data_IF_174635286403
#
_entry.id   IF_174635286403
#
_cell.length_a   1.000
_cell.length_b   1.000
_cell.length_c   1.000
_cell.angle_alpha   90.00
_cell.angle_beta   90.00
_cell.angle_gamma   90.00
#
_symmetry.space_group_name_H-M   'P 1'
#
loop_
_entity.id
_entity.type
_entity.pdbx_description
1 polymer ?
#
# COMPACT_ATOMS: atom_id res chain seq x y z
N UNK A 1 -11.65 -6.98 -23.84
CA UNK A 1 -11.81 -6.70 -22.66
C UNK A 1 -10.72 -7.07 -21.77
N UNK A 2 -10.58 -5.70 -21.06
CA UNK A 2 -9.40 -5.94 -20.06
C UNK A 2 -9.67 -6.79 -18.90
N UNK A 3 -8.61 -7.27 -18.27
CA UNK A 3 -8.59 -8.29 -17.03
C UNK A 3 -9.64 -7.70 -16.01
N UNK A 4 -9.18 -6.68 -15.59
CA UNK A 4 -10.00 -5.92 -14.79
C UNK A 4 -11.53 -5.34 -15.10
N UNK A 5 -11.71 -5.23 -15.84
CA UNK A 5 -13.68 -5.27 -16.76
C UNK A 5 -14.02 -6.20 -16.49
N UNK A 6 -13.89 -7.86 -17.26
CA UNK A 6 -13.94 -8.98 -16.76
C UNK A 6 -14.05 -9.40 -15.09
N UNK A 7 -13.20 -9.02 -14.31
CA UNK A 7 -13.78 -9.22 -12.96
C UNK A 7 -14.89 -8.70 -12.46
N UNK A 8 -14.76 -6.98 -12.72
CA UNK A 8 -15.96 -6.46 -12.63
C UNK A 8 -17.09 -6.70 -12.50
N UNK A 9 -17.01 -7.54 -14.22
CA UNK A 9 -18.47 -7.83 -14.52
C UNK A 9 -19.07 -8.74 -14.09
N UNK A 10 -17.92 -9.62 -13.55
CA UNK A 10 -18.24 -11.01 -13.19
C UNK A 10 -18.81 -10.79 -11.63
N UNK A 11 -17.98 -9.62 -10.74
CA UNK A 11 -18.88 -9.33 -9.55
C UNK A 11 -19.51 -8.57 -9.35
N UNK A 12 -20.00 -7.97 -10.15
CA UNK A 12 -20.79 -7.27 -10.27
C UNK A 12 -22.31 -7.35 -9.58
N UNK A 13 -22.84 -8.63 -10.38
CA UNK A 13 -24.20 -9.48 -9.47
C UNK A 13 -23.90 -9.77 -7.68
N UNK A 14 -22.86 -10.23 -8.19
CA UNK A 14 -22.52 -10.92 -6.57
C UNK A 14 -22.55 -9.45 -5.63
N UNK A 15 -22.09 -8.35 -6.00
CA UNK A 15 -21.91 -7.29 -5.13
C UNK A 15 -23.37 -6.66 -4.71
N UNK A 16 -24.29 -6.84 -6.09
CA UNK A 16 -25.71 -6.46 -6.13
C UNK A 16 -27.07 -7.07 -5.39
N UNK A 17 -25.89 -8.61 -4.71
CA UNK A 17 -27.28 -9.17 -4.07
C UNK A 17 -26.86 -9.27 -2.33
N UNK A 18 -25.07 -8.82 -1.88
CA UNK A 18 -24.84 -9.04 -0.88
C UNK A 18 -25.71 -7.97 0.22
N UNK A 19 -25.78 -8.21 1.29
CA UNK A 19 -26.33 -7.17 2.20
C UNK A 19 -25.07 -6.13 2.60
N UNK A 20 -25.16 -4.74 2.62
CA UNK A 20 -24.13 -3.62 2.98
C UNK A 20 -22.95 -4.04 4.08
N UNK A 21 -23.82 -4.81 5.01
CA UNK A 21 -22.47 -5.66 5.86
C UNK A 21 -21.81 -6.30 5.87
N UNK A 22 -22.05 -7.52 5.13
CA UNK A 22 -21.13 -8.49 3.88
C UNK A 22 -20.07 -7.36 3.17
N UNK A 23 -20.37 -6.72 2.49
CA UNK A 23 -19.61 -5.87 1.74
C UNK A 23 -18.33 -5.36 2.21
N UNK A 24 -19.63 -4.44 3.64
CA UNK A 24 -18.35 -3.57 4.57
C UNK A 24 -17.00 -4.94 4.98
N UNK A 25 -17.47 -6.61 5.72
CA UNK A 25 -16.43 -7.21 5.45
C UNK A 25 -15.53 -7.78 4.54
N UNK A 26 -16.11 -7.94 3.40
CA UNK A 26 -15.62 -8.10 1.95
C UNK A 26 -14.35 -6.91 1.57
N UNK A 27 -14.94 -5.41 2.00
CA UNK A 27 -14.10 -4.49 1.74
C UNK A 27 -12.68 -4.47 2.95
N UNK A 28 -12.74 -4.68 4.03
CA UNK A 28 -12.09 -4.83 5.14
C UNK A 28 -11.08 -6.08 5.05
N UNK A 29 -11.46 -7.04 4.79
CA UNK A 29 -10.46 -8.35 3.55
C UNK A 29 -9.65 -7.97 2.31
N UNK A 30 -9.72 -7.27 1.59
CA UNK A 30 -9.40 -6.70 0.52
C UNK A 30 -8.32 -5.78 1.19
N UNK A 31 -8.82 -4.62 1.73
CA UNK A 31 -8.14 -3.44 2.87
C UNK A 31 -6.89 -4.34 3.23
N UNK A 32 -6.95 -5.31 3.40
CA UNK A 32 -6.13 -6.02 4.88
C UNK A 32 -4.83 -6.85 3.42
N UNK A 33 -5.65 -7.37 2.63
CA UNK A 33 -4.03 -7.93 1.50
C UNK A 33 -3.53 -6.76 0.70
N UNK A 34 -4.24 -5.36 0.04
CA UNK A 34 -3.56 -4.65 -0.41
C UNK A 34 -2.56 -4.04 0.45
N UNK A 35 -2.70 -3.77 2.03
CA UNK A 35 -1.66 -3.18 2.73
C UNK A 35 -0.56 -4.39 3.02
N UNK A 36 -1.23 -5.44 3.37
CA UNK A 36 -0.01 -6.32 3.45
C UNK A 36 0.78 -6.39 1.91
N UNK A 37 0.64 -7.00 0.29
CA UNK A 37 0.95 -6.56 -0.64
C UNK A 37 1.99 -5.56 -0.68
N UNK A 38 1.36 -4.25 -0.46
CA UNK A 38 1.91 -3.23 -0.70
C UNK A 38 3.16 -2.79 0.42
N UNK A 39 3.29 -3.21 1.88
CA UNK A 39 4.27 -3.29 3.11
C UNK A 39 5.21 -4.21 2.60
N UNK A 40 4.93 -5.56 1.61
CA UNK A 40 5.85 -6.10 1.17
C UNK A 40 6.68 -5.78 0.48
N UNK A 41 5.60 -5.32 -0.34
CA UNK A 41 6.24 -4.58 -2.23
C UNK A 41 7.29 -3.20 -2.03
N UNK A 42 7.24 -2.67 -0.78
CA UNK A 42 7.79 -1.62 -0.28
C UNK A 42 8.97 -1.72 0.96
N UNK A 43 9.02 -3.43 1.55
CA UNK A 43 10.05 -3.37 1.98
C UNK A 43 10.86 -3.93 1.33
N UNK A 44 10.60 -4.68 0.17
CA UNK A 44 11.32 -5.21 -1.30
C UNK A 44 12.35 -4.21 -2.29
N UNK A 45 11.21 -3.16 -2.01
CA UNK A 45 11.93 -1.59 -2.35
C UNK A 45 11.38 -2.19 -4.14
N UNK A 46 10.25 -2.62 -4.87
CA UNK A 46 9.87 -2.39 -5.70
C UNK A 46 8.57 -1.86 -6.12
N UNK A 47 8.62 -1.46 -7.70
CA UNK A 47 7.44 -0.73 -8.24
C UNK A 47 6.39 -1.49 -8.15
N UNK A 48 4.92 -0.80 -8.48
CA UNK A 48 4.30 -1.79 -8.73
C UNK A 48 3.76 -2.99 -9.98
N UNK A 49 4.86 -2.37 -10.93
CA UNK A 49 5.04 -3.38 -12.35
C UNK A 49 6.43 -3.95 -11.72
N UNK A 50 6.47 -4.19 -10.40
CA UNK A 50 7.89 -5.41 -9.91
C UNK A 50 9.01 -4.86 -10.42
N UNK A 51 9.51 -3.62 -11.13
CA UNK A 51 10.87 -3.08 -11.33
C UNK A 51 11.40 -2.88 -9.82
N UNK A 52 12.82 -2.78 -9.81
CA UNK A 52 13.13 -2.42 -8.34
C UNK A 52 13.28 -0.47 -8.50
N UNK A 53 13.57 0.17 -7.07
CA UNK A 53 12.73 1.71 -7.44
C UNK A 53 13.86 2.09 -7.83
N UNK A 54 14.03 3.55 -8.22
CA UNK A 54 15.38 4.22 -8.97
C UNK A 54 16.24 4.39 -7.69
N UNK A 55 17.54 3.92 -8.16
CA UNK A 55 18.61 4.39 -6.80
C UNK A 55 18.71 5.26 -6.68
N UNK A 56 18.84 5.40 -5.27
CA UNK A 56 18.98 7.04 -4.65
C UNK A 56 20.50 7.23 -4.67
N UNK A 57 20.26 8.69 -5.03
CA UNK A 57 21.27 9.58 -5.29
C UNK A 57 22.45 9.20 -4.34
N UNK A 58 23.90 9.17 -4.79
CA UNK A 58 24.89 8.96 -3.95
C UNK A 58 25.57 9.95 -3.43
N UNK A 59 25.44 9.81 -2.11
CA UNK A 59 25.91 11.22 -1.21
C UNK A 59 27.10 11.62 -1.53
N UNK A 60 27.31 12.89 -1.89
CA UNK A 60 28.99 13.27 -2.35
C UNK A 60 29.92 13.51 -1.23
N UNK A 61 29.42 12.90 0.45
CA UNK A 61 30.27 12.91 1.57
C UNK A 61 30.02 11.96 2.17
N UNK A 62 30.30 10.47 1.79
CA UNK A 62 30.13 9.71 2.15
C UNK A 62 31.59 9.48 3.02
N UNK A 63 31.63 10.22 4.72
CA UNK A 63 32.76 9.87 4.81
C UNK A 63 32.85 8.13 5.57
N UNK A 64 34.16 7.96 5.41
CA UNK A 64 35.08 6.54 5.87
C UNK A 64 35.06 6.93 7.01
N UNK A 65 33.77 5.71 7.62
CA UNK A 65 33.85 5.25 9.43
C UNK A 65 32.91 6.59 9.85
N UNK A 66 31.80 6.84 9.15
CA UNK A 66 30.29 7.51 9.50
C UNK A 66 29.26 6.02 10.03
N UNK A 67 29.12 6.18 11.26
CA UNK A 67 28.67 5.59 11.77
C UNK A 67 27.04 5.60 11.51
N UNK A 68 26.20 4.64 11.06
CA UNK A 68 24.96 4.58 10.61
C UNK A 68 24.08 5.95 10.38
N UNK A 69 23.88 6.84 9.42
CA UNK A 69 23.42 7.80 9.55
C UNK A 69 22.01 7.22 10.00
N UNK A 70 21.39 8.51 10.98
CA UNK A 70 20.07 7.83 11.27
C UNK A 70 19.38 7.86 10.02
N UNK A 71 18.38 6.56 10.24
CA UNK A 71 17.27 6.56 9.07
C UNK A 71 16.68 7.60 9.05
N UNK A 72 16.50 8.81 8.24
CA UNK A 72 16.10 9.69 8.45
C UNK A 72 14.55 9.71 7.31
N UNK A 73 14.08 8.76 6.50
CA UNK A 73 13.09 8.42 5.93
C UNK A 73 12.11 7.38 6.86
N UNK A 74 11.04 7.49 6.96
CA UNK A 74 10.02 6.47 7.35
C UNK A 74 10.02 5.56 7.20
N UNK A 75 9.61 4.55 7.88
CA UNK A 75 9.51 3.15 7.33
C UNK A 75 8.52 2.73 6.57
N UNK A 76 7.99 3.28 5.75
CA UNK A 76 6.68 3.46 4.84
C UNK A 76 6.48 1.63 4.52
N UNK A 77 7.31 0.52 4.95
CA UNK A 77 7.22 -0.96 4.81
C UNK A 77 6.29 -1.40 6.35
N UNK A 78 6.42 -0.46 7.24
CA UNK A 78 5.69 -0.99 8.40
C UNK A 78 4.61 -1.02 8.09
N UNK A 79 3.63 -1.70 7.89
CA UNK A 79 1.95 -2.44 7.86
C UNK A 79 1.84 -0.92 9.57
N UNK A 80 2.52 -0.90 10.58
CA UNK A 80 1.44 -0.08 11.48
C UNK A 80 1.29 1.53 10.93
N UNK A 81 2.29 1.79 9.93
CA UNK A 81 2.45 3.21 9.06
C UNK A 81 1.37 3.80 8.38
N UNK A 82 0.22 2.52 7.86
CA UNK A 82 -0.76 2.89 7.33
C UNK A 82 -1.71 2.12 7.62
N UNK A 83 -3.46 2.38 7.65
CA UNK A 83 -4.59 2.32 8.08
C UNK A 83 -5.63 1.85 6.93
N UNK A 84 -6.05 0.87 7.31
CA UNK A 84 -7.52 0.08 6.01
C UNK A 84 -8.88 1.55 7.12
N UNK A 85 -9.42 2.20 5.76
CA UNK A 85 -11.10 2.57 5.94
C UNK A 85 -11.66 1.65 5.14
N UNK A 86 -12.52 1.50 5.49
CA UNK A 86 -13.92 0.59 5.04
C UNK A 86 -15.30 0.76 4.47
N UNK A 87 -15.68 0.94 3.67
CA UNK A 87 -17.41 1.24 3.79
C UNK A 87 -17.97 0.53 2.90
N UNK A 88 -19.46 0.08 2.77
CA UNK A 88 -19.94 -0.79 2.09
C UNK A 88 -19.76 -0.77 0.34
N UNK A 89 -19.34 0.21 0.74
CA UNK A 89 -19.04 0.48 -1.27
C UNK A 89 -17.60 1.37 -1.25
N UNK A 90 -16.67 1.21 -0.97
CA UNK A 90 -15.13 1.42 -1.10
C UNK A 90 -14.42 0.60 0.42
N UNK A 91 -13.21 0.67 -0.24
CA UNK A 91 -12.08 0.78 0.50
C UNK A 91 -10.87 1.96 0.13
N UNK A 92 -10.06 1.99 1.20
CA UNK A 92 -8.73 2.68 1.24
C UNK A 92 -7.79 2.33 1.95
N UNK A 93 -6.88 2.24 1.64
CA UNK A 93 -5.25 1.97 2.17
C UNK A 93 -4.40 3.64 2.17
N UNK A 94 -4.09 3.71 3.39
CA UNK A 94 -3.19 4.88 3.37
C UNK A 94 -2.56 5.75 4.03
N UNK A 95 -1.39 6.02 4.36
CA UNK A 95 -0.15 6.37 5.34
C UNK A 95 -1.20 7.32 6.33
N UNK A 96 -0.74 7.44 7.85
CA UNK A 96 -1.21 7.95 8.88
C UNK A 96 0.21 8.72 9.38
N UNK A 97 -0.15 9.65 10.37
CA UNK A 97 0.41 10.50 10.88
C UNK A 97 1.34 11.21 10.38
N UNK A 98 3.04 11.21 10.88
CA UNK A 98 4.05 11.91 10.13
C UNK A 98 4.44 11.37 8.89
N UNK A 99 4.10 10.26 8.28
CA UNK A 99 4.22 9.39 7.23
C UNK A 99 3.48 9.86 6.12
N UNK A 100 2.01 10.16 6.22
CA UNK A 100 1.24 10.59 5.40
C UNK A 100 1.93 11.75 4.77
N UNK A 101 2.47 12.51 5.98
CA UNK A 101 2.66 14.31 5.30
C UNK A 101 4.05 13.90 4.35
N UNK A 102 4.88 13.28 4.47
CA UNK A 102 5.78 12.93 3.68
C UNK A 102 5.77 11.94 2.24
N UNK A 103 4.49 11.21 2.24
CA UNK A 103 4.41 10.42 1.15
C UNK A 103 3.29 10.67 0.47
N UNK A 104 2.97 11.97 0.01
CA UNK A 104 2.37 12.86 -0.88
C UNK A 104 3.00 12.61 -1.93
#
# INVERSE_FOLDING_TARGET
MDELTALENWAAPLLASSQPGERRTLARKIGTELRRSQSQRIGKQQAPDGTPYAPRKQQLRQKSGALNAPRCLPNYGNPSTSKISASPNAVSVGFVGRVSRIAR
#
